data_IF_268914629960
#
_entry.id   IF_268914629960
#
_cell.length_a   1.000
_cell.length_b   1.000
_cell.length_c   1.000
_cell.angle_alpha   90.00
_cell.angle_beta   90.00
_cell.angle_gamma   90.00
#
_symmetry.space_group_name_H-M   'P 1'
#
loop_
_entity.id
_entity.type
_entity.pdbx_description
1 polymer ?
#
# COMPACT_ATOMS: atom_id res chain seq x y z
N UNK A 1 24.87 -16.04 -4.10
CA UNK A 1 24.26 -15.43 -2.95
C UNK A 1 23.05 -16.09 -2.77
N UNK A 2 22.44 -16.32 -0.91
CA UNK A 2 21.12 -16.74 -0.38
C UNK A 2 20.65 -15.47 -0.01
N UNK A 3 19.55 -15.28 -0.46
CA UNK A 3 18.44 -14.24 -0.53
C UNK A 3 18.02 -14.45 1.32
N UNK A 4 18.32 -13.22 2.23
CA UNK A 4 17.28 -13.12 3.15
C UNK A 4 16.35 -12.64 3.33
N UNK A 5 15.38 -13.07 3.80
CA UNK A 5 13.87 -12.88 4.46
C UNK A 5 13.62 -12.66 5.86
N UNK A 6 13.95 -11.37 6.39
CA UNK A 6 13.14 -11.40 7.45
C UNK A 6 11.80 -10.33 7.88
N UNK A 7 11.06 -11.75 8.67
CA UNK A 7 9.73 -11.07 8.82
C UNK A 7 9.40 -10.63 10.70
N UNK A 8 8.80 -9.74 10.82
CA UNK A 8 8.12 -9.26 11.82
C UNK A 8 6.99 -8.98 11.93
N UNK A 9 6.17 -9.43 13.36
CA UNK A 9 5.20 -8.68 13.75
C UNK A 9 4.92 -9.11 15.14
N UNK A 10 3.98 -8.00 15.47
CA UNK A 10 3.50 -8.45 16.71
C UNK A 10 2.63 -9.53 17.55
N UNK A 11 2.16 -9.88 16.33
CA UNK A 11 1.41 -11.10 16.38
C UNK A 11 2.15 -12.56 16.27
N UNK A 12 2.27 -12.97 17.32
CA UNK A 12 3.27 -14.37 16.72
C UNK A 12 2.63 -15.33 16.08
N UNK A 13 1.55 -15.74 16.45
CA UNK A 13 0.47 -16.45 15.98
C UNK A 13 0.50 -16.11 14.26
N UNK A 14 0.23 -14.98 13.71
CA UNK A 14 0.48 -14.54 12.65
C UNK A 14 2.09 -14.54 11.69
N UNK A 15 2.91 -14.34 12.48
CA UNK A 15 4.03 -14.53 12.26
C UNK A 15 4.22 -15.76 11.32
N UNK A 16 4.40 -16.92 12.57
CA UNK A 16 4.24 -18.10 12.57
C UNK A 16 3.34 -18.82 11.12
N UNK A 17 2.11 -18.29 10.93
CA UNK A 17 1.42 -18.71 9.81
C UNK A 17 2.35 -18.51 8.54
N UNK A 18 2.95 -16.75 8.52
CA UNK A 18 3.00 -16.40 7.06
C UNK A 18 4.11 -17.02 6.92
N UNK A 19 5.26 -17.16 8.20
CA UNK A 19 6.49 -17.98 7.57
C UNK A 19 6.36 -19.34 6.61
N UNK A 20 5.40 -19.91 7.91
CA UNK A 20 5.31 -21.57 7.07
C UNK A 20 4.67 -21.33 5.78
N UNK A 21 3.77 -20.49 5.30
CA UNK A 21 3.42 -20.21 3.79
C UNK A 21 3.86 -19.83 3.24
N UNK A 22 5.23 -18.78 3.19
CA UNK A 22 6.39 -18.60 2.22
C UNK A 22 7.18 -19.34 2.01
N UNK A 23 7.61 -20.14 3.59
CA UNK A 23 8.78 -21.01 3.17
C UNK A 23 7.94 -22.27 2.69
N UNK A 24 6.87 -23.11 2.47
CA UNK A 24 6.65 -23.89 1.47
C UNK A 24 6.71 -23.43 -0.11
N UNK A 25 6.23 -21.88 0.09
CA UNK A 25 6.65 -21.53 -1.74
C UNK A 25 8.05 -21.23 -1.97
N UNK A 26 8.94 -20.77 -1.45
CA UNK A 26 10.68 -21.05 -1.42
C UNK A 26 10.85 -22.38 -1.51
N UNK A 27 10.18 -23.66 -1.10
CA UNK A 27 10.81 -24.83 -1.12
C UNK A 27 10.16 -25.47 -2.66
N UNK A 28 8.73 -25.47 -2.75
CA UNK A 28 8.35 -25.99 -3.66
C UNK A 28 8.66 -24.92 -4.96
N UNK A 29 9.23 -23.96 -5.15
CA UNK A 29 10.04 -22.78 -6.46
C UNK A 29 11.50 -23.44 -6.45
N UNK A 30 11.67 -24.31 -5.29
CA UNK A 30 13.73 -24.00 -5.47
C UNK A 30 14.28 -22.89 -5.47
N UNK A 31 13.46 -21.68 -4.50
CA UNK A 31 14.02 -20.62 -4.49
C UNK A 31 15.37 -20.53 -3.78
N UNK A 32 16.45 -19.98 -3.95
CA UNK A 32 17.85 -19.23 -3.31
C UNK A 32 17.39 -18.61 -2.09
N UNK A 33 16.62 -18.69 -1.18
CA UNK A 33 16.15 -17.60 -0.31
C UNK A 33 15.99 -18.35 1.38
N UNK A 34 16.05 -17.98 2.26
CA UNK A 34 15.70 -18.50 3.58
C UNK A 34 15.12 -17.20 4.04
N UNK A 35 13.91 -17.73 4.87
CA UNK A 35 13.03 -17.10 5.92
C UNK A 35 13.87 -16.97 7.32
N UNK A 36 14.05 -16.06 8.56
CA UNK A 36 13.98 -15.64 9.56
C UNK A 36 12.67 -14.49 9.81
N UNK A 37 12.52 -14.91 11.69
CA UNK A 37 11.42 -14.21 12.08
C UNK A 37 11.36 -14.27 13.18
N UNK A 38 10.98 -12.81 13.96
CA UNK A 38 10.88 -12.53 15.14
C UNK A 38 10.09 -11.41 15.26
N UNK A 39 9.33 -11.79 16.84
CA UNK A 39 8.77 -10.40 17.47
C UNK A 39 9.24 -8.99 17.99
N UNK A 40 10.46 -9.23 17.75
CA UNK A 40 11.61 -8.39 18.14
C UNK A 40 11.83 -7.43 16.46
N UNK A 41 11.10 -6.82 16.42
CA UNK A 41 11.34 -5.66 15.18
C UNK A 41 12.74 -5.53 14.93
N UNK A 42 13.86 -5.14 16.25
CA UNK A 42 15.38 -4.51 15.84
C UNK A 42 16.24 -5.50 15.52
N UNK A 43 15.44 -7.25 15.39
CA UNK A 43 16.81 -8.26 14.67
C UNK A 43 15.71 -7.69 13.29
N UNK A 44 14.48 -7.86 12.85
CA UNK A 44 14.67 -7.60 11.58
C UNK A 44 14.84 -6.72 11.11
N UNK A 45 15.65 -5.27 11.56
CA UNK A 45 16.21 -4.44 10.94
C UNK A 45 17.71 -4.26 10.81
N UNK A 46 18.24 -5.38 11.41
CA UNK A 46 20.04 -5.04 11.51
C UNK A 46 19.82 -5.38 10.37
N UNK A 47 20.86 -4.07 10.06
CA UNK A 47 21.78 -4.33 8.58
C UNK A 47 20.85 -4.28 7.38
N UNK A 48 19.88 -4.28 7.50
CA UNK A 48 18.32 -4.64 6.46
C UNK A 48 18.83 -3.22 5.43
N UNK A 49 18.89 -3.70 4.21
CA UNK A 49 18.82 -2.49 3.11
C UNK A 49 17.43 -2.19 2.41
N UNK A 50 16.14 -3.12 2.40
CA UNK A 50 14.83 -2.76 2.49
C UNK A 50 13.90 -3.03 3.62
N UNK A 51 12.87 -2.36 3.51
CA UNK A 51 12.01 -2.57 4.44
C UNK A 51 10.83 -2.32 4.16
N UNK A 52 10.15 -3.47 4.12
CA UNK A 52 8.35 -3.53 3.65
C UNK A 52 7.48 -2.94 4.75
N UNK A 53 6.96 -2.01 5.34
CA UNK A 53 5.90 -1.81 6.01
C UNK A 53 4.41 -1.68 5.33
N UNK A 54 3.64 -3.06 6.31
CA UNK A 54 2.52 -3.58 5.50
C UNK A 54 1.40 -3.82 6.84
N UNK A 55 1.91 -3.01 8.60
CA UNK A 55 1.00 -2.60 9.54
C UNK A 55 0.10 -2.32 9.24
N UNK A 56 -0.81 -2.65 10.23
CA UNK A 56 -2.38 -2.29 10.33
C UNK A 56 -2.41 -1.84 11.72
N UNK A 57 -2.01 -0.70 11.92
CA UNK A 57 -2.51 -0.30 13.17
C UNK A 57 -3.31 0.06 14.16
N UNK A 58 -3.56 -0.58 15.36
CA UNK A 58 -4.83 -0.90 16.12
C UNK A 58 -5.75 -1.98 15.34
N UNK A 59 -5.41 -2.90 14.27
CA UNK A 59 -6.10 -4.18 14.17
C UNK A 59 -7.55 -3.74 13.56
N UNK A 60 -8.12 -5.06 13.29
CA UNK A 60 -9.89 -4.55 13.10
C UNK A 60 -10.57 -3.87 13.99
N UNK A 61 -10.24 -4.11 14.84
CA UNK A 61 -11.24 -3.15 16.18
C UNK A 61 -11.02 -1.86 16.32
N UNK A 62 -9.49 -1.18 15.98
CA UNK A 62 -10.01 0.25 15.87
C UNK A 62 -10.46 0.30 14.82
N UNK A 63 -10.36 -0.21 13.46
CA UNK A 63 -10.89 -0.24 11.77
C UNK A 63 -12.87 0.00 12.38
N UNK A 64 -13.05 -0.49 13.29
CA UNK A 64 -14.60 -0.65 13.09
C UNK A 64 -14.98 0.82 14.00
N UNK A 65 -13.92 1.10 14.60
CA UNK A 65 -14.25 3.06 15.27
C UNK A 65 -14.36 3.62 13.78
N UNK A 66 -13.14 3.29 13.20
CA UNK A 66 -12.94 4.61 12.10
C UNK A 66 -14.61 5.02 11.11
N UNK A 67 -14.65 3.75 11.21
CA UNK A 67 -16.17 3.56 10.51
C UNK A 67 -17.26 4.03 11.57
N UNK A 68 -17.56 3.41 12.37
CA UNK A 68 -18.81 3.61 13.26
C UNK A 68 -19.13 5.43 13.59
N UNK A 69 -17.97 5.29 14.40
CA UNK A 69 -17.88 7.07 14.54
C UNK A 69 -18.01 7.91 13.63
N UNK A 70 -17.67 8.17 12.88
CA UNK A 70 -18.09 8.86 11.73
C UNK A 70 -19.44 8.55 11.18
N UNK A 71 -19.98 7.27 11.11
CA UNK A 71 -21.36 7.02 10.41
C UNK A 71 -22.29 7.65 11.85
N UNK A 72 -22.37 7.60 12.71
CA UNK A 72 -23.10 7.96 13.83
C UNK A 72 -23.35 10.29 13.79
N UNK A 73 -22.31 10.47 12.98
CA UNK A 73 -22.19 11.77 12.25
C UNK A 73 -23.19 12.08 11.45
N UNK A 74 -23.71 10.94 10.40
CA UNK A 74 -24.16 10.86 8.89
C UNK A 74 -22.63 10.99 8.04
N UNK A 75 -21.96 10.68 8.35
CA UNK A 75 -20.96 10.71 7.43
C UNK A 75 -20.20 9.06 7.05
N UNK A 76 -20.94 8.55 6.11
CA UNK A 76 -21.22 6.85 5.22
C UNK A 76 -20.04 7.26 4.58
N UNK A 77 -18.78 6.59 4.83
CA UNK A 77 -17.76 6.20 4.01
C UNK A 77 -17.35 4.60 3.97
N UNK A 78 -17.03 4.51 2.61
CA UNK A 78 -17.15 2.75 2.07
C UNK A 78 -15.52 2.21 3.09
N UNK A 79 -14.07 3.10 2.62
CA UNK A 79 -13.35 2.26 3.54
C UNK A 79 -12.98 3.08 4.39
N UNK A 80 -12.56 4.40 4.45
CA UNK A 80 -12.25 5.18 5.22
C UNK A 80 -10.88 5.17 6.08
N UNK A 81 -9.61 4.68 5.29
CA UNK A 81 -8.89 3.82 5.81
C UNK A 81 -7.43 4.95 5.23
N UNK A 82 -7.57 6.49 3.95
CA UNK A 82 -6.83 7.03 3.54
C UNK A 82 -7.48 8.21 3.66
N UNK A 83 -8.24 8.71 3.41
CA UNK A 83 -9.03 10.01 3.37
C UNK A 83 -10.58 9.83 3.89
N UNK A 84 -11.27 10.96 4.18
CA UNK A 84 -12.43 11.16 4.98
C UNK A 84 -11.74 11.08 6.46
N UNK A 85 -13.07 11.41 7.29
CA UNK A 85 -12.47 11.00 8.88
C UNK A 85 -11.86 9.78 9.22
N UNK A 86 -12.81 8.75 8.92
CA UNK A 86 -11.88 7.25 9.21
C UNK A 86 -10.30 7.64 9.03
N UNK A 87 -9.83 8.14 7.29
CA UNK A 87 -8.61 8.06 6.96
C UNK A 87 -7.59 9.07 8.12
N UNK A 88 -8.49 9.97 8.51
CA UNK A 88 -8.12 11.03 9.88
C UNK A 88 -7.54 10.16 10.76
N UNK A 89 -8.81 9.67 11.27
CA UNK A 89 -8.71 8.81 12.80
C UNK A 89 -7.35 8.21 12.51
N UNK A 90 -7.45 7.40 11.38
CA UNK A 90 -5.97 5.90 11.50
C UNK A 90 -4.86 6.52 10.88
N UNK A 91 -5.13 7.85 9.95
CA UNK A 91 -3.35 8.70 10.31
C UNK A 91 -3.32 9.03 11.83
N UNK A 92 -3.64 9.85 12.45
CA UNK A 92 -3.14 10.12 13.76
C UNK A 92 -2.79 8.98 14.55
N UNK A 93 -3.45 7.77 14.41
CA UNK A 93 -2.56 6.49 15.33
C UNK A 93 -1.48 6.24 14.60
N UNK A 94 -1.41 6.20 13.03
CA UNK A 94 -0.34 5.70 12.34
C UNK A 94 0.91 6.43 12.13
N UNK A 95 0.72 7.69 12.44
CA UNK A 95 2.02 8.35 11.40
C UNK A 95 3.06 8.09 13.20
N UNK A 96 2.51 8.28 14.80
CA UNK A 96 3.27 8.31 15.62
C UNK A 96 4.60 6.69 15.48
N UNK A 97 3.64 5.74 15.58
CA UNK A 97 3.87 4.43 14.87
C UNK A 97 4.88 4.15 13.29
N UNK A 98 5.11 5.42 12.36
CA UNK A 98 5.72 5.09 11.33
C UNK A 98 7.10 5.79 12.04
N UNK A 99 6.66 7.19 12.69
CA UNK A 99 7.99 7.56 13.64
C UNK A 99 8.95 6.93 14.20
N UNK A 100 8.29 6.27 15.07
CA UNK A 100 9.05 5.25 15.70
C UNK A 100 9.74 4.00 14.85
N UNK A 101 9.16 3.63 13.80
CA UNK A 101 9.98 2.61 12.69
C UNK A 101 10.94 3.67 12.27
N UNK A 102 10.79 4.76 11.78
CA UNK A 102 11.98 5.17 11.28
C UNK A 102 13.09 5.35 12.27
N UNK A 103 12.62 5.77 13.47
CA UNK A 103 13.71 5.86 14.76
C UNK A 103 14.67 4.33 14.73
N UNK A 104 13.59 3.16 14.27
CA UNK A 104 14.52 2.48 14.71
C UNK A 104 15.50 1.68 13.40
N UNK A 105 15.08 2.35 12.19
CA UNK A 105 15.83 1.97 10.74
C UNK A 105 16.75 3.06 11.32
N UNK A 106 16.84 3.84 11.48
CA UNK A 106 17.86 4.99 11.42
C UNK A 106 19.11 4.24 12.27
N UNK A 107 18.50 3.49 13.25
CA UNK A 107 19.39 3.20 14.98
C UNK A 107 19.99 1.31 14.27
N UNK A 108 19.48 0.74 13.37
CA UNK A 108 19.25 -0.35 13.16
C UNK A 108 20.05 -0.86 11.85
N UNK A 109 19.28 -0.32 10.90
CA UNK A 109 19.28 -0.63 9.53
C UNK A 109 20.76 -0.41 8.62
N UNK A 110 20.88 -0.87 7.54
CA UNK A 110 21.87 -0.20 6.63
C UNK A 110 21.74 1.64 6.50
N UNK A 111 22.56 2.07 7.21
CA UNK A 111 22.87 3.54 6.25
C UNK A 111 22.25 4.07 5.03
N UNK A 112 22.01 3.26 3.43
CA UNK A 112 21.72 3.94 2.78
C UNK A 112 20.17 2.72 2.68
N UNK A 113 19.45 2.22 3.80
CA UNK A 113 17.92 1.52 3.67
C UNK A 113 17.02 2.18 2.73
N UNK A 114 16.01 1.69 2.52
CA UNK A 114 15.09 2.00 1.66
C UNK A 114 14.08 1.95 2.68
N UNK A 115 13.11 2.50 3.19
CA UNK A 115 11.77 2.21 3.24
C UNK A 115 10.48 2.19 2.38
N UNK A 116 10.04 0.78 2.17
CA UNK A 116 8.86 1.24 1.38
C UNK A 116 7.90 0.31 1.70
N UNK A 117 6.81 1.76 2.36
CA UNK A 117 5.43 2.17 3.24
C UNK A 117 4.66 1.30 2.09
N UNK A 118 3.69 0.39 2.38
CA UNK A 118 2.32 -0.13 1.77
C UNK A 118 1.20 -0.17 2.90
N UNK A 119 1.59 0.58 3.89
CA UNK A 119 0.42 0.66 5.03
C UNK A 119 -0.37 2.29 4.79
N UNK A 120 -1.58 2.20 4.63
CA UNK A 120 -2.68 3.06 4.79
C UNK A 120 -2.32 4.44 6.41
N UNK A 121 -2.52 5.39 6.35
CA UNK A 121 -2.92 5.98 5.20
C UNK A 121 -1.18 6.60 4.15
N UNK A 122 -1.65 5.62 3.13
CA UNK A 122 0.19 6.00 2.58
C UNK A 122 1.03 7.11 2.21
N UNK A 123 0.06 7.84 1.70
CA UNK A 123 0.57 9.21 1.68
C UNK A 123 1.02 9.94 2.83
N UNK A 124 0.24 9.93 4.13
CA UNK A 124 0.25 10.64 5.32
C UNK A 124 1.59 10.19 5.58
N UNK A 125 1.26 8.52 5.97
CA UNK A 125 2.66 8.19 6.56
C UNK A 125 3.80 8.07 5.66
N UNK A 126 4.05 8.02 4.92
CA UNK A 126 5.25 8.51 3.81
C UNK A 126 5.83 9.68 3.89
N UNK A 127 4.56 10.91 3.40
CA UNK A 127 5.26 12.00 4.01
C UNK A 127 5.63 12.30 5.42
N UNK A 128 5.07 11.86 6.81
CA UNK A 128 5.79 11.97 8.38
C UNK A 128 7.10 11.29 8.17
N UNK A 129 7.78 9.93 7.53
CA UNK A 129 8.63 9.22 6.83
C UNK A 129 9.86 10.37 6.59
N UNK A 130 9.45 11.05 5.30
CA UNK A 130 9.97 11.46 4.81
C UNK A 130 10.49 12.93 5.58
N UNK A 131 9.71 14.06 5.39
CA UNK A 131 9.65 15.26 5.84
C UNK A 131 9.95 15.15 7.47
N UNK A 132 9.34 14.60 8.33
CA UNK A 132 9.47 15.11 9.32
C UNK A 132 10.75 13.83 10.56
N UNK A 133 10.96 12.70 9.96
CA UNK A 133 11.97 11.38 9.84
C UNK A 133 13.21 11.73 9.51
N UNK A 134 13.41 12.15 8.28
CA UNK A 134 14.52 12.50 7.09
C UNK A 134 14.65 10.63 6.78
N UNK A 135 14.03 9.69 6.47
CA UNK A 135 14.24 8.50 6.01
C UNK A 135 14.24 8.44 4.80
N UNK A 136 14.74 7.51 3.87
CA UNK A 136 14.91 7.13 2.42
C UNK A 136 13.31 6.63 1.98
N UNK A 137 12.28 6.98 1.78
CA UNK A 137 11.39 6.84 1.73
C UNK A 137 10.03 6.37 0.49
N UNK A 138 9.89 5.46 -0.09
CA UNK A 138 8.68 5.22 -1.32
C UNK A 138 7.92 4.64 -0.57
N UNK A 139 6.61 5.20 -0.96
CA UNK A 139 4.95 4.69 -0.86
C UNK A 139 4.51 4.05 -1.86
N UNK A 140 3.89 2.99 -1.73
CA UNK A 140 3.17 1.85 -2.49
C UNK A 140 1.97 1.83 -2.72
N UNK A 141 1.43 1.84 -4.16
CA UNK A 141 -0.38 1.30 -4.26
C UNK A 141 -0.46 1.25 -5.19
N UNK A 142 -1.44 0.20 -5.30
CA UNK A 142 -1.73 -0.32 -6.65
C UNK A 142 -3.10 -0.05 -7.71
N UNK A 143 -3.34 0.81 -7.12
CA UNK A 143 -4.55 1.58 -7.46
C UNK A 143 -4.48 2.28 -9.27
N UNK A 144 -3.58 2.75 -9.33
CA UNK A 144 -3.31 2.99 -10.89
C UNK A 144 -3.20 2.01 -11.78
N UNK A 145 -3.02 0.82 -11.68
CA UNK A 145 -3.33 -0.30 -12.32
C UNK A 145 -3.94 -0.97 -12.66
N UNK A 146 -5.18 -0.98 -11.31
CA UNK A 146 -6.44 -1.60 -11.07
C UNK A 146 -7.39 -0.77 -12.02
N UNK A 147 -7.50 0.94 -11.60
CA UNK A 147 -7.73 1.76 -12.72
C UNK A 147 -8.00 1.65 -13.95
N UNK A 148 -6.67 1.86 -14.54
CA UNK A 148 -6.16 1.88 -16.00
C UNK A 148 -6.90 0.11 -16.73
N UNK A 149 -6.66 -0.97 -15.38
CA UNK A 149 -7.50 -2.15 -16.35
C UNK A 149 -8.95 -2.16 -16.16
N UNK A 150 -9.71 -1.01 -15.52
CA UNK A 150 -11.00 -0.90 -15.39
C UNK A 150 -11.67 -0.23 -16.71
N UNK A 151 -10.69 1.23 -16.78
CA UNK A 151 -10.71 1.84 -18.41
C UNK A 151 -10.81 0.84 -19.26
N UNK A 152 -9.68 0.44 -19.61
CA UNK A 152 -9.05 -0.43 -20.61
C UNK A 152 -10.59 -1.48 -21.21
N UNK A 153 -11.07 -2.10 -19.97
CA UNK A 153 -11.83 -3.61 -20.19
C UNK A 153 -13.88 -2.39 -21.09
N UNK A 154 -13.44 -0.75 -19.94
CA UNK A 154 -14.93 -0.11 -20.55
C UNK A 154 -14.65 0.67 -21.43
N UNK A 155 -13.52 0.39 -22.51
CA UNK A 155 -12.91 0.63 -24.04
C UNK A 155 -13.42 -0.42 -24.44
N UNK A 156 -13.63 -2.16 -23.83
CA UNK A 156 -13.67 -2.86 -24.90
C UNK A 156 -12.34 -3.63 -25.44
N UNK A 157 -11.50 -3.50 -24.66
CA UNK A 157 -10.08 -4.85 -24.37
C UNK A 157 -10.19 -5.19 -23.82
N UNK A 158 -9.69 -6.65 -23.69
CA UNK A 158 -8.95 -7.84 -22.65
C UNK A 158 -7.87 -7.67 -22.62
N UNK A 159 -7.34 -6.94 -23.46
CA UNK A 159 -5.49 -6.77 -22.76
C UNK A 159 -5.19 -5.41 -22.29
N UNK A 160 -4.94 -5.18 -21.08
CA UNK A 160 -4.34 -4.20 -20.10
C UNK A 160 -3.32 -2.79 -21.13
N UNK A 161 -2.35 -3.68 -21.99
CA UNK A 161 -1.26 -2.96 -22.70
C UNK A 161 -1.94 -2.16 -24.11
N UNK A 162 -3.55 -2.26 -24.43
CA UNK A 162 -3.91 -1.44 -25.28
C UNK A 162 -3.84 -0.01 -24.92
N UNK A 163 -3.81 0.15 -23.36
CA UNK A 163 -4.19 1.29 -22.81
C UNK A 163 -2.74 2.08 -22.35
N UNK A 164 -2.55 3.36 -23.22
CA UNK A 164 -1.37 3.90 -22.48
C UNK A 164 -1.38 5.08 -21.58
N UNK A 165 -0.93 5.43 -20.84
CA UNK A 165 -1.16 6.32 -19.84
C UNK A 165 -0.84 6.83 -19.24
N UNK A 166 -0.90 8.17 -18.44
CA UNK A 166 0.02 9.11 -17.54
C UNK A 166 -1.35 9.37 -16.60
N UNK A 167 -0.82 9.31 -15.69
CA UNK A 167 -1.42 9.71 -13.98
C UNK A 167 -0.52 10.60 -13.27
N UNK A 168 -1.31 11.14 -12.37
CA UNK A 168 -0.61 12.38 -11.50
C UNK A 168 -1.67 12.56 -10.37
N UNK A 169 -0.75 12.77 -9.11
CA UNK A 169 -1.81 13.38 -8.36
C UNK A 169 -1.09 12.73 -6.51
N UNK A 170 -2.24 12.52 -5.39
CA UNK A 170 -1.43 11.91 -4.09
C UNK A 170 -2.00 10.53 -4.21
N UNK A 171 -1.76 9.80 -3.51
CA UNK A 171 -2.39 8.26 -3.12
C UNK A 171 -3.83 8.44 -2.56
N UNK A 172 -4.99 7.75 -3.35
CA UNK A 172 -5.74 7.47 -3.46
C UNK A 172 -6.79 8.71 -3.98
N UNK A 173 -6.20 9.46 -4.46
CA UNK A 173 -6.57 10.72 -5.45
C UNK A 173 -5.66 11.23 -6.48
N UNK A 174 -5.59 10.04 -7.36
CA UNK A 174 -5.12 10.08 -8.83
C UNK A 174 -5.78 9.98 -10.27
N UNK A 175 -5.28 11.16 -10.58
CA UNK A 175 -6.02 11.49 -11.99
C UNK A 175 -5.38 10.58 -13.48
N UNK A 176 -6.06 10.51 -14.32
CA UNK A 176 -5.20 9.88 -15.15
C UNK A 176 -5.81 11.15 -16.45
N UNK A 177 -4.15 11.78 -16.60
CA UNK A 177 -3.93 12.87 -17.30
C UNK A 177 -3.51 12.97 -19.01
N UNK A 178 -3.45 11.82 -19.35
CA UNK A 178 -3.43 11.30 -20.44
C UNK A 178 -4.00 9.70 -20.82
N UNK A 179 -4.34 9.31 -22.18
CA UNK A 179 -5.00 8.34 -22.30
C UNK A 179 -4.68 7.85 -23.49
N UNK A 180 -3.90 6.68 -24.02
CA UNK A 180 -4.15 6.71 -25.63
C UNK A 180 -4.77 5.07 -25.80
N UNK A 181 -5.30 4.67 -26.52
CA UNK A 181 -6.36 3.61 -26.59
C UNK A 181 -6.01 3.07 -27.84
N UNK A 182 -5.05 2.05 -28.12
CA UNK A 182 -4.41 1.55 -29.35
C UNK A 182 -4.07 2.59 -30.54
N UNK A 183 -2.93 3.04 -29.19
CA UNK A 183 -2.60 4.21 -29.79
C UNK A 183 -3.05 5.63 -30.39
N UNK A 184 -4.38 5.93 -30.10
CA UNK A 184 -5.60 6.57 -30.62
C UNK A 184 -5.54 7.38 -29.45
N UNK A 185 -5.77 9.07 -28.93
CA UNK A 185 -5.72 9.59 -28.32
C UNK A 185 -7.36 9.39 -27.73
N UNK A 186 -7.76 9.08 -26.50
CA UNK A 186 -8.92 8.74 -26.29
C UNK A 186 -9.52 10.16 -25.10
N UNK A 187 -10.04 10.86 -26.12
CA UNK A 187 -10.83 12.14 -26.55
C UNK A 187 -11.59 12.12 -25.28
N UNK A 188 -11.57 12.55 -24.26
CA UNK A 188 -12.33 12.49 -22.95
C UNK A 188 -14.06 12.59 -23.11
N UNK A 189 -14.56 12.42 -24.31
CA UNK A 189 -15.93 11.85 -24.50
C UNK A 189 -16.34 10.61 -24.58
N UNK A 190 -15.60 9.66 -24.83
CA UNK A 190 -15.72 8.41 -24.93
C UNK A 190 -15.52 7.87 -24.17
N UNK A 191 -14.57 7.93 -23.03
CA UNK A 191 -14.39 7.69 -22.03
C UNK A 191 -15.53 7.76 -21.17
N UNK A 192 -15.70 9.01 -20.53
CA UNK A 192 -17.10 9.01 -19.61
C UNK A 192 -18.35 8.16 -19.87
N UNK A 193 -18.32 8.27 -21.56
CA UNK A 193 -19.47 7.73 -21.63
C UNK A 193 -19.79 6.16 -21.59
N UNK A 194 -18.55 5.68 -21.51
CA UNK A 194 -18.21 3.85 -20.99
C UNK A 194 -18.28 3.90 -19.45
N UNK A 195 -17.44 4.51 -18.69
CA UNK A 195 -17.50 4.55 -17.24
C UNK A 195 -18.76 4.81 -16.62
N UNK A 196 -19.97 6.04 -16.71
CA UNK A 196 -21.00 6.30 -16.64
C UNK A 196 -21.84 5.26 -17.00
N UNK A 197 -21.62 4.16 -17.77
CA UNK A 197 -22.66 2.59 -17.74
C UNK A 197 -22.01 1.53 -17.03
N UNK A 198 -20.84 1.65 -16.68
CA UNK A 198 -20.58 0.42 -15.94
C UNK A 198 -21.04 1.39 -14.09
N UNK A 199 -21.19 2.36 -13.87
CA UNK A 199 -21.96 2.38 -12.70
C UNK A 199 -22.95 2.45 -12.52
N UNK A 200 -24.08 1.98 -13.19
CA UNK A 200 -25.07 1.44 -12.92
C UNK A 200 -25.21 0.12 -12.25
N UNK A 201 -24.29 -0.72 -11.85
CA UNK A 201 -24.43 -2.04 -11.63
C UNK A 201 -23.63 -2.40 -10.36
N UNK A 202 -23.29 -0.88 -9.09
CA UNK A 202 -23.21 -1.14 -8.31
C UNK A 202 -24.18 -0.71 -7.38
#
# INVERSE_FOLDING_TARGET
>A
MIQIFFFHDISEKNLNFVSKLIQKDIDANNLPATIEQSTDRKKALEGAKYIINCTRIGGLEAFEHDINIPLQYGVDQCVGDTICAGGILYGQRNIPQTLNFCKDIKSYSDSNALFLNYSNPMAMNTWAAISEAKVNTVGLCHGVQGGAKLISKALGSENSKDLEYMCSGINHMTWYIDLKFKGKKSIKRRTCRCIGKTSRNF
#
